data_IF_416506443714
#
_entry.id   IF_416506443714
#
_cell.length_a   1.000
_cell.length_b   1.000
_cell.length_c   1.000
_cell.angle_alpha   90.00
_cell.angle_beta   90.00
_cell.angle_gamma   90.00
#
_symmetry.space_group_name_H-M   'P 1'
#
loop_
_entity.id
_entity.type
_entity.pdbx_description
1 polymer ?
#
# COMPACT_ATOMS: atom_id res chain seq x y z
N UNK A 1 16.94 -10.22 1.00
CA UNK A 1 16.09 -9.48 0.62
C UNK A 1 15.56 -10.22 -0.51
N UNK A 2 14.45 -9.88 -1.12
CA UNK A 2 14.08 -10.36 -2.17
C UNK A 2 12.69 -10.03 -2.58
N UNK A 3 12.79 -9.75 -4.35
CA UNK A 3 12.63 -8.78 -5.06
C UNK A 3 11.54 -9.46 -6.43
N UNK A 4 10.59 -9.28 -6.86
CA UNK A 4 10.41 -10.19 -7.88
C UNK A 4 9.32 -8.50 -8.86
N UNK A 5 9.16 -9.19 -9.74
CA UNK A 5 8.49 -8.40 -10.76
C UNK A 5 7.62 -8.93 -11.74
N UNK A 6 6.06 -9.38 -11.97
CA UNK A 6 5.37 -10.04 -12.80
C UNK A 6 4.72 -8.83 -13.74
N UNK A 7 4.85 -8.87 -14.86
CA UNK A 7 4.01 -7.85 -15.80
C UNK A 7 3.03 -9.07 -15.86
N UNK A 8 1.42 -7.99 -15.90
CA UNK A 8 0.62 -8.39 -16.19
C UNK A 8 -0.46 -7.94 -17.45
N UNK A 9 -1.20 -7.92 -18.26
CA UNK A 9 -1.76 -7.47 -19.10
C UNK A 9 -1.77 -5.86 -18.70
N UNK A 10 -2.37 -5.32 -17.67
CA UNK A 10 -3.02 -3.98 -16.99
C UNK A 10 -2.00 -3.55 -16.29
N UNK A 11 -1.15 -4.33 -15.56
CA UNK A 11 0.11 -3.56 -14.72
C UNK A 11 1.41 -4.32 -14.56
N UNK A 12 1.86 -3.75 -13.39
CA UNK A 12 3.58 -4.31 -13.13
C UNK A 12 3.12 -5.08 -11.68
N UNK A 13 3.26 -6.30 -11.17
CA UNK A 13 2.89 -6.28 -10.34
C UNK A 13 4.27 -6.45 -9.38
N UNK A 14 5.00 -5.71 -8.43
CA UNK A 14 5.99 -5.77 -7.63
C UNK A 14 5.62 -6.56 -6.09
N UNK A 15 6.76 -7.81 -5.96
CA UNK A 15 7.05 -8.55 -4.50
C UNK A 15 7.84 -8.23 -3.77
N UNK A 16 7.42 -7.34 -2.64
CA UNK A 16 9.11 -6.73 -2.35
C UNK A 16 9.20 -7.47 -0.64
N UNK A 17 9.85 -8.14 -0.61
CA UNK A 17 10.24 -9.27 1.00
C UNK A 17 11.85 -8.55 1.68
N UNK A 18 12.03 -7.71 2.53
CA UNK A 18 10.86 -6.88 2.82
C UNK A 18 10.42 -5.67 2.05
N UNK A 19 9.68 -4.89 2.27
CA UNK A 19 9.41 -3.60 1.81
C UNK A 19 9.99 -2.59 2.62
N UNK A 20 10.61 -1.37 1.58
CA UNK A 20 11.69 -0.67 2.15
C UNK A 20 11.50 0.22 3.87
N UNK A 21 10.55 0.14 3.94
CA UNK A 21 10.65 0.90 5.15
C UNK A 21 9.59 0.17 6.07
N UNK A 22 8.36 0.03 5.62
CA UNK A 22 7.26 -1.02 6.99
C UNK A 22 7.55 -2.11 6.72
N UNK A 23 8.04 -3.48 5.92
CA UNK A 23 8.28 -4.63 6.32
C UNK A 23 9.49 -4.98 6.93
N UNK A 24 10.49 -3.62 7.18
CA UNK A 24 11.50 -3.83 8.04
C UNK A 24 10.73 -3.32 9.39
N UNK A 25 10.59 -2.86 9.69
CA UNK A 25 9.60 -2.28 10.85
C UNK A 25 8.75 -3.38 11.27
N UNK A 26 7.96 -4.33 10.26
CA UNK A 26 7.39 -5.57 10.57
C UNK A 26 8.09 -6.54 11.32
N UNK A 27 9.21 -6.13 10.34
CA UNK A 27 10.39 -7.24 11.27
C UNK A 27 11.42 -7.39 12.30
N UNK A 28 11.24 -5.87 13.07
CA UNK A 28 11.71 -5.44 14.06
C UNK A 28 13.75 -5.05 13.42
N UNK A 29 13.80 -5.13 12.32
CA UNK A 29 14.92 -4.59 11.46
C UNK A 29 15.24 -3.16 11.34
N UNK A 30 14.07 -2.58 12.01
CA UNK A 30 14.83 -0.75 11.94
C UNK A 30 15.18 -0.72 13.31
N UNK A 31 15.80 -0.06 13.77
CA UNK A 31 16.43 0.66 15.22
C UNK A 31 17.54 -0.39 16.24
N UNK A 32 17.78 -1.05 15.22
CA UNK A 32 19.08 -1.89 16.31
C UNK A 32 20.37 -1.54 16.19
N UNK A 33 20.70 -0.40 15.74
CA UNK A 33 21.88 0.29 15.92
C UNK A 33 21.39 1.98 15.68
N UNK A 34 20.41 2.78 16.04
CA UNK A 34 19.97 3.80 15.80
C UNK A 34 19.75 4.69 17.18
N UNK A 35 20.25 6.03 16.97
CA UNK A 35 19.81 7.02 18.20
C UNK A 35 18.48 7.03 18.71
N UNK A 36 18.22 6.75 19.81
CA UNK A 36 16.87 6.73 20.43
C UNK A 36 16.63 8.24 21.49
N UNK A 37 15.97 8.91 20.38
CA UNK A 37 14.87 10.37 20.69
C UNK A 37 13.70 9.56 21.65
N UNK A 38 13.62 9.72 23.11
CA UNK A 38 12.93 9.42 23.52
C UNK A 38 12.33 8.12 23.48
N UNK A 39 11.07 7.63 24.06
CA UNK A 39 10.10 6.08 24.21
C UNK A 39 9.38 6.03 22.58
N UNK A 40 9.78 5.03 22.56
CA UNK A 40 9.80 4.38 20.99
C UNK A 40 8.36 4.68 20.12
N UNK A 41 8.65 4.90 19.38
CA UNK A 41 7.81 5.02 18.17
C UNK A 41 6.86 3.52 18.40
N UNK A 42 5.32 3.67 18.60
CA UNK A 42 4.94 1.88 17.95
C UNK A 42 5.02 1.45 17.07
N UNK A 43 5.84 0.27 16.66
CA UNK A 43 5.92 0.02 15.77
C UNK A 43 4.69 -0.47 15.01
N UNK A 44 3.69 -0.55 15.28
CA UNK A 44 2.60 -1.08 14.98
C UNK A 44 1.49 0.04 15.23
N UNK A 45 0.25 0.12 14.22
CA UNK A 45 -1.45 0.67 15.04
C UNK A 45 -1.85 -0.40 15.29
N UNK A 46 -2.43 -0.88 16.86
CA UNK A 46 -3.08 -1.45 17.34
C UNK A 46 -4.52 -1.61 16.41
N UNK A 47 -5.69 -0.61 16.27
CA UNK A 47 -6.65 -0.43 15.87
C UNK A 47 -6.59 -0.18 14.47
N UNK A 48 -8.06 -0.50 13.71
CA UNK A 48 -8.28 -0.19 12.14
C UNK A 48 -8.41 0.94 11.81
N UNK A 49 -8.09 1.49 10.79
CA UNK A 49 -8.08 2.87 10.32
C UNK A 49 -8.13 3.17 8.96
N UNK A 50 -8.61 4.09 8.41
CA UNK A 50 -8.22 4.23 6.82
C UNK A 50 -6.76 4.51 6.64
N UNK A 51 -5.97 5.02 7.61
CA UNK A 51 -4.33 5.81 7.23
C UNK A 51 -3.60 4.32 7.24
N UNK A 52 -4.18 3.10 7.67
CA UNK A 52 -3.44 1.95 7.92
C UNK A 52 -4.03 0.12 7.13
N UNK A 53 -4.79 0.86 6.61
CA UNK A 53 -5.33 -0.08 5.22
C UNK A 53 -6.77 -0.62 5.96
N UNK A 54 -7.26 0.02 6.96
CA UNK A 54 -8.47 -0.40 7.80
C UNK A 54 -8.12 -1.55 9.01
N UNK A 55 -6.79 -2.13 8.52
CA UNK A 55 -5.62 -3.24 9.18
C UNK A 55 -5.66 -3.34 10.88
N UNK A 56 -5.66 -4.25 11.50
CA UNK A 56 -5.22 -4.47 12.81
C UNK A 56 -3.76 -4.64 13.09
N UNK A 57 -2.64 -4.37 13.75
CA UNK A 57 -1.55 -4.73 13.31
C UNK A 57 -0.53 -4.05 12.17
N UNK A 58 -0.99 -2.70 11.54
CA UNK A 58 -0.15 -2.82 10.88
C UNK A 58 1.09 -1.43 10.97
N UNK A 59 2.28 -1.74 10.45
CA UNK A 59 3.36 -1.30 10.92
C UNK A 59 3.11 -0.02 10.48
N UNK A 60 3.48 1.08 11.64
CA UNK A 60 3.12 2.55 11.68
C UNK A 60 3.86 3.16 10.21
N UNK A 61 4.41 2.54 9.96
CA UNK A 61 5.13 2.99 8.40
C UNK A 61 4.69 3.19 7.51
N UNK A 62 3.23 1.95 7.55
CA UNK A 62 2.64 2.18 6.18
C UNK A 62 1.40 2.65 6.26
N UNK A 63 1.47 3.65 7.19
CA UNK A 63 0.53 4.93 6.97
C UNK A 63 0.92 5.99 5.81
N UNK A 64 2.21 6.09 5.86
CA UNK A 64 2.75 7.19 4.18
C UNK A 64 2.54 6.02 3.16
N UNK A 65 2.11 4.86 3.02
CA UNK A 65 1.26 3.72 1.36
C UNK A 65 -0.02 4.43 1.69
N UNK A 66 -0.78 4.12 2.89
CA UNK A 66 -2.47 4.61 3.10
C UNK A 66 -2.44 5.94 2.22
N UNK A 67 -1.53 6.81 2.83
CA UNK A 67 -2.08 8.20 2.38
C UNK A 67 -1.25 8.60 1.08
N UNK A 68 -0.40 7.88 0.34
CA UNK A 68 -0.36 7.75 -1.31
C UNK A 68 -0.94 7.12 -1.85
N UNK A 69 -1.72 6.12 -1.39
CA UNK A 69 -3.04 5.46 -2.19
C UNK A 69 -4.36 6.05 -2.45
N UNK A 70 -4.22 6.94 -1.31
CA UNK A 70 -5.53 8.00 -1.41
C UNK A 70 -5.72 9.39 -1.95
N UNK A 71 -3.94 9.41 -2.16
CA UNK A 71 -3.96 10.37 -3.39
C UNK A 71 -4.04 10.47 -4.59
N UNK A 72 -3.75 8.95 -4.94
CA UNK A 72 -4.05 8.16 -6.54
C UNK A 72 -5.36 7.72 -6.83
N UNK A 73 -5.78 7.34 -5.54
CA UNK A 73 -7.04 6.98 -5.78
C UNK A 73 -8.49 7.69 -5.11
N UNK A 74 -8.49 8.44 -4.92
CA UNK A 74 -9.39 9.56 -4.93
C UNK A 74 -9.95 9.97 -6.32
N UNK A 75 -8.95 10.80 -6.95
CA UNK A 75 -8.81 10.66 -8.46
C UNK A 75 -8.60 9.64 -9.77
N UNK A 76 -9.14 8.12 -9.12
CA UNK A 76 -8.75 7.31 -10.17
C UNK A 76 -9.56 7.47 -11.27
N UNK A 77 -10.49 7.93 -11.70
CA UNK A 77 -11.89 7.82 -12.83
C UNK A 77 -10.50 9.10 -13.72
N UNK A 78 -10.02 10.04 -13.54
CA UNK A 78 -9.12 10.87 -14.51
C UNK A 78 -8.07 10.34 -15.15
N UNK A 79 -8.04 10.08 -16.56
CA UNK A 79 -6.67 9.72 -17.10
C UNK A 79 -5.57 10.29 -16.63
N UNK A 80 -5.09 11.86 -16.51
CA UNK A 80 -4.36 12.39 -15.81
C UNK A 80 -3.55 11.93 -14.40
N UNK A 81 -4.61 11.43 -13.85
CA UNK A 81 -4.06 10.91 -12.54
C UNK A 81 -3.01 9.37 -12.73
N UNK A 82 -1.78 9.65 -12.00
CA UNK A 82 -0.43 8.78 -12.04
C UNK A 82 -1.25 7.38 -11.41
N UNK A 83 -1.17 6.24 -11.45
CA UNK A 83 -1.21 5.30 -10.69
C UNK A 83 -0.47 3.86 -10.70
N UNK A 84 0.99 4.69 -9.80
CA UNK A 84 2.17 4.30 -9.96
C UNK A 84 2.90 3.74 -9.06
N UNK A 85 1.96 3.57 -7.83
CA UNK A 85 2.53 3.46 -6.43
C UNK A 85 1.32 2.62 -5.70
N UNK A 86 0.81 1.97 -6.17
CA UNK A 86 -0.84 1.64 -5.56
C UNK A 86 -0.31 0.48 -4.78
N UNK A 87 -0.77 0.38 -3.48
CA UNK A 87 -0.07 -0.59 -2.32
C UNK A 87 -1.39 -1.34 -2.14
N UNK A 88 -1.00 -2.57 -2.03
CA UNK A 88 -2.09 -3.74 -1.75
C UNK A 88 -1.76 -3.75 0.03
N UNK A 89 -2.40 -3.43 1.17
CA UNK A 89 -2.06 -2.99 2.20
C UNK A 89 -2.60 -4.24 3.09
N UNK A 90 -3.65 -5.54 2.20
CA UNK A 90 -3.37 -6.66 3.16
C UNK A 90 -2.99 -8.29 2.31
N UNK A 91 -1.61 -7.46 1.71
CA UNK A 91 -0.79 -8.68 1.34
C UNK A 91 0.14 -8.78 1.94
N UNK A 92 0.73 -7.85 3.20
CA UNK A 92 1.79 -8.15 4.17
C UNK A 92 0.90 -8.29 5.20
N UNK A 93 0.75 -9.65 5.86
CA UNK A 93 -0.33 -9.36 6.73
C UNK A 93 0.75 -10.19 8.17
N UNK A 94 1.54 -10.47 8.12
CA UNK A 94 2.62 -11.17 9.15
C UNK A 94 3.84 -10.56 8.76
N UNK A 95 4.80 -10.07 10.38
CA UNK A 95 6.47 -10.05 10.25
C UNK A 95 6.60 -11.06 9.14
N UNK A 96 7.45 -11.11 8.22
CA UNK A 96 8.05 -11.94 7.14
C UNK A 96 7.10 -11.77 5.93
N UNK A 97 6.16 -11.38 5.97
CA UNK A 97 5.34 -11.70 4.21
C UNK A 97 5.73 -10.33 3.65
N UNK A 98 5.21 -10.71 2.32
CA UNK A 98 6.08 -9.33 1.42
C UNK A 98 4.70 -8.48 1.34
N UNK A 99 5.43 -7.51 0.84
CA UNK A 99 4.25 -6.18 0.43
C UNK A 99 4.30 -6.35 -1.49
N UNK A 100 3.17 -5.96 -1.90
CA UNK A 100 2.80 -6.14 -2.77
C UNK A 100 2.24 -4.91 -3.52
N UNK A 101 3.15 -4.17 -4.48
CA UNK A 101 2.60 -2.92 -5.02
C UNK A 101 2.38 -2.82 -6.59
N UNK A 102 1.50 -2.02 -7.05
CA UNK A 102 0.96 -1.91 -8.29
C UNK A 102 1.61 -1.02 -8.95
N UNK A 103 1.86 -0.56 -10.23
CA UNK A 103 2.37 0.11 -10.99
C UNK A 103 1.28 -0.86 -12.40
N UNK A 104 0.54 0.82 -12.70
CA UNK A 104 -0.78 0.53 -13.64
C UNK A 104 -0.10 1.13 -14.87
N UNK A 105 -0.64 0.59 -16.43
CA UNK A 105 0.02 0.78 -17.61
C UNK A 105 -1.34 2.04 -17.68
N UNK A 106 -0.43 2.70 -18.79
CA UNK A 106 -1.41 3.94 -19.24
C UNK A 106 -2.62 3.34 -19.66
N UNK A 107 -2.46 2.79 -20.63
CA UNK A 107 -4.18 1.81 -20.92
C UNK A 107 -4.79 1.19 -19.94
N UNK A 108 -4.58 1.00 -18.94
CA UNK A 108 -5.26 0.49 -17.98
C UNK A 108 -6.72 0.64 -17.68
N UNK A 109 -7.74 -0.05 -17.82
CA UNK A 109 -8.94 0.56 -17.41
C UNK A 109 -9.08 0.73 -16.07
N UNK A 110 -9.32 2.05 -16.02
CA UNK A 110 -9.67 2.49 -14.83
C UNK A 110 -10.60 1.59 -13.82
N UNK A 111 -11.63 1.14 -14.22
CA UNK A 111 -12.96 0.34 -13.94
C UNK A 111 -12.58 -1.31 -13.66
N UNK A 112 -11.65 -1.73 -13.33
CA UNK A 112 -10.95 -2.90 -13.32
C UNK A 112 -9.71 -3.10 -12.30
N UNK A 113 -9.79 -1.76 -11.70
CA UNK A 113 -8.94 -1.86 -10.35
C UNK A 113 -9.43 -2.14 -9.76
N UNK A 114 -8.98 -3.42 -8.71
CA UNK A 114 -9.56 -3.76 -7.95
C UNK A 114 -10.44 -3.31 -6.97
N UNK A 115 -11.54 -3.15 -6.61
CA UNK A 115 -12.32 -2.57 -5.45
C UNK A 115 -11.64 -2.70 -4.10
N UNK A 116 -11.53 -3.59 -3.76
CA UNK A 116 -10.36 -4.09 -2.13
C UNK A 116 -9.39 -2.63 -1.59
N UNK A 117 -8.93 -2.46 -3.37
CA UNK A 117 -7.78 -0.82 -3.10
C UNK A 117 -8.14 0.16 -2.72
N UNK A 118 -9.20 0.58 -3.13
CA UNK A 118 -10.05 1.75 -2.65
C UNK A 118 -10.60 1.48 -1.56
N UNK A 119 -11.16 0.33 -0.69
CA UNK A 119 -11.95 -0.04 0.53
C UNK A 119 -10.92 0.09 1.70
N UNK A 120 -9.69 -0.74 1.73
CA UNK A 120 -8.76 -0.28 2.88
C UNK A 120 -8.09 1.08 3.37
N UNK A 121 -8.62 1.86 2.16
CA UNK A 121 -7.90 3.44 2.62
C UNK A 121 -9.61 4.10 2.40
N UNK A 122 -10.87 3.33 2.61
CA UNK A 122 -11.87 4.12 3.19
C UNK A 122 -12.45 4.67 2.17
N UNK A 123 -12.53 4.38 0.99
CA UNK A 123 -12.95 4.94 -0.42
C UNK A 123 -14.20 4.18 -1.15
N UNK A 124 -14.88 4.32 -1.96
CA UNK A 124 -16.04 3.68 -2.60
C UNK A 124 -15.01 3.53 -4.08
N UNK A 125 -15.25 2.60 -5.33
CA UNK A 125 -14.78 2.74 -6.68
C UNK A 125 -15.93 3.86 -7.39
N UNK A 126 -15.25 4.26 -7.90
CA UNK A 126 -16.89 5.50 -8.52
C UNK A 126 -16.62 4.63 -9.82
N UNK A 127 -17.89 3.97 -10.19
CA UNK A 127 -17.96 3.51 -11.14
C UNK A 127 -18.27 4.82 -12.59
N UNK A 128 -17.81 4.83 -13.76
CA UNK A 128 -18.31 5.69 -14.65
C UNK A 128 -19.61 5.28 -14.97
N UNK A 129 -20.85 6.85 -14.70
CA UNK A 129 -21.61 6.31 -14.83
C UNK A 129 -21.55 6.71 -16.62
N UNK A 130 -22.00 5.91 -17.91
CA UNK A 130 -21.99 5.78 -18.75
C UNK A 130 -23.10 6.76 -18.92
N UNK A 131 -22.89 7.54 -19.72
CA UNK A 131 -24.37 8.31 -20.53
C UNK A 131 -24.72 7.81 -21.82
#
# INVERSE_FOLDING_TARGET
ADFTIIEEEDRFVFRLDPCGSGGRLFRGAVWRDMFHYGDRLAPKMASPHRINFNRRDAPTYCTHCAASNRAQLESASSPATPLFFVIDGHAQTAPGAPCRCYVYKKDARREDIDPALFEQIGLVPRKETRA
#
